data_IF_705170357307
#
_entry.id   IF_705170357307
#
_cell.length_a   1.000
_cell.length_b   1.000
_cell.length_c   1.000
_cell.angle_alpha   90.00
_cell.angle_beta   90.00
_cell.angle_gamma   90.00
#
_symmetry.space_group_name_H-M   'P 1'
#
loop_
_entity.id
_entity.type
_entity.pdbx_description
1 polymer ?
#
# COMPACT_ATOMS: atom_id res chain seq x y z
N UNK A 1 2.37 13.88 -0.02
CA UNK A 1 2.53 12.70 0.54
C UNK A 1 4.11 12.46 1.24
N UNK A 2 3.98 12.04 2.04
CA UNK A 2 5.32 11.40 2.89
C UNK A 2 5.85 10.46 1.81
N UNK A 3 7.42 11.39 1.18
CA UNK A 3 8.59 10.23 1.03
C UNK A 3 9.41 9.32 1.48
N UNK A 4 8.92 9.50 2.58
CA UNK A 4 9.88 8.85 3.73
C UNK A 4 9.09 7.67 4.24
N UNK A 5 7.71 7.49 4.50
CA UNK A 5 6.37 6.79 4.55
C UNK A 5 7.07 5.65 3.82
N UNK A 6 7.00 6.11 2.31
CA UNK A 6 6.78 5.91 0.99
C UNK A 6 8.16 4.68 0.84
N UNK A 7 9.35 5.35 1.62
CA UNK A 7 10.46 4.63 0.93
C UNK A 7 10.69 3.52 2.04
N UNK A 8 10.35 3.05 2.89
CA UNK A 8 10.08 2.14 3.73
C UNK A 8 9.27 1.14 2.96
N UNK A 9 8.27 1.24 2.67
CA UNK A 9 7.03 0.59 1.82
C UNK A 9 7.25 0.18 0.51
N UNK A 10 8.05 0.60 0.09
CA UNK A 10 9.32 0.50 -1.60
C UNK A 10 10.03 -0.71 -1.06
N UNK A 11 11.09 -0.91 0.30
CA UNK A 11 11.66 -2.20 0.37
C UNK A 11 10.89 -2.89 0.86
N UNK A 12 10.15 -2.72 2.05
CA UNK A 12 9.66 -4.05 2.25
C UNK A 12 8.92 -4.61 1.22
N UNK A 13 8.05 -3.86 0.43
CA UNK A 13 7.44 -4.87 -0.60
C UNK A 13 8.57 -5.47 -1.41
N UNK A 14 9.39 -4.72 -1.94
CA UNK A 14 10.57 -5.40 -2.90
C UNK A 14 11.19 -6.49 -2.18
N UNK A 15 11.42 -6.74 -0.89
CA UNK A 15 11.62 -8.00 0.00
C UNK A 15 10.95 -9.05 -0.16
N UNK A 16 9.36 -8.45 0.10
CA UNK A 16 8.69 -9.77 0.66
C UNK A 16 8.04 -10.43 -0.78
N UNK A 17 7.99 -9.27 -2.08
CA UNK A 17 7.79 -10.22 -3.36
C UNK A 17 8.99 -10.49 -4.05
N UNK A 18 10.54 -10.06 -3.39
CA UNK A 18 11.46 -10.70 -3.91
C UNK A 18 11.83 -9.60 -5.41
N UNK A 19 10.88 -8.91 -5.88
CA UNK A 19 10.85 -8.60 -7.07
C UNK A 19 10.27 -6.57 -6.98
N UNK A 20 11.39 -5.98 -8.02
CA UNK A 20 11.08 -4.43 -8.13
C UNK A 20 10.06 -4.79 -9.24
N UNK A 21 9.81 -5.18 -10.10
CA UNK A 21 8.15 -5.31 -10.40
C UNK A 21 7.30 -5.35 -10.22
N UNK A 22 7.23 -6.13 -9.65
CA UNK A 22 5.73 -6.78 -8.29
C UNK A 22 5.59 -5.85 -7.37
N UNK A 23 6.56 -5.36 -6.47
CA UNK A 23 6.60 -3.88 -5.68
C UNK A 23 6.55 -2.44 -6.57
N UNK A 24 6.68 -2.75 -7.60
CA UNK A 24 6.07 -1.16 -8.44
C UNK A 24 4.69 -1.35 -8.99
N UNK A 25 4.39 -2.91 -9.65
CA UNK A 25 2.62 -2.80 -9.31
C UNK A 25 1.67 -2.23 -8.34
N UNK A 26 2.14 -2.94 -7.66
CA UNK A 26 1.46 -2.45 -5.85
C UNK A 26 1.49 -1.48 -5.45
N UNK A 27 2.45 -0.84 -5.58
CA UNK A 27 2.48 0.74 -4.96
C UNK A 27 2.41 1.21 -6.06
N UNK A 28 2.34 0.99 -7.23
CA UNK A 28 2.15 2.31 -8.48
C UNK A 28 2.87 3.22 -9.01
N UNK A 29 4.13 2.51 -9.24
CA UNK A 29 5.41 3.52 -9.22
C UNK A 29 6.21 2.57 -10.20
N UNK A 30 7.02 3.57 -11.18
CA UNK A 30 7.84 2.52 -12.08
C UNK A 30 9.01 1.59 -11.25
N UNK A 31 9.06 0.95 -12.19
CA UNK A 31 10.76 -0.05 -11.11
C UNK A 31 11.85 0.64 -10.96
N UNK A 32 11.95 1.67 -12.08
CA UNK A 32 13.29 2.93 -11.68
C UNK A 32 12.85 3.71 -10.45
N UNK A 33 11.10 3.92 -10.05
CA UNK A 33 11.13 4.84 -9.05
C UNK A 33 11.15 4.41 -7.46
N UNK A 34 10.81 2.87 -7.77
CA UNK A 34 10.88 1.58 -6.41
C UNK A 34 12.64 1.50 -6.12
N UNK A 35 13.38 1.36 -7.58
CA UNK A 35 14.66 1.29 -6.93
C UNK A 35 15.52 2.48 -6.42
N UNK A 36 15.02 3.88 -7.06
CA UNK A 36 15.40 4.92 -6.59
C UNK A 36 15.57 4.92 -5.04
N UNK A 37 14.10 4.84 -4.75
CA UNK A 37 13.65 4.61 -3.04
C UNK A 37 14.41 4.29 -2.41
N UNK A 38 14.51 3.23 -2.72
CA UNK A 38 15.57 1.92 -1.92
C UNK A 38 17.15 2.86 -1.91
N UNK A 39 17.34 3.08 -2.93
CA UNK A 39 18.73 3.84 -3.82
C UNK A 39 18.78 4.85 -2.58
N UNK A 40 17.95 5.50 -2.28
CA UNK A 40 17.68 6.79 -1.51
C UNK A 40 18.02 6.28 0.07
N UNK A 41 17.32 5.30 0.37
CA UNK A 41 17.33 4.98 1.74
C UNK A 41 19.04 4.44 1.99
N UNK A 42 19.37 3.80 1.15
CA UNK A 42 20.90 2.80 1.64
C UNK A 42 21.98 4.39 1.42
N UNK A 43 21.62 5.52 0.54
CA UNK A 43 22.57 6.75 0.72
C UNK A 43 22.25 7.06 2.05
N UNK A 44 21.12 6.81 2.44
CA UNK A 44 20.84 8.05 4.00
C UNK A 44 21.24 7.12 4.89
N UNK A 45 21.07 6.05 4.75
CA UNK A 45 21.89 5.14 6.13
C UNK A 45 23.47 4.98 5.77
N UNK A 46 23.75 4.99 4.39
CA UNK A 46 25.30 4.33 4.32
C UNK A 46 25.19 3.22 4.45
N UNK A 47 24.85 2.28 4.15
CA UNK A 47 24.51 0.66 3.71
C UNK A 47 23.71 0.23 3.10
N UNK A 48 23.63 -0.90 2.33
CA UNK A 48 23.53 -1.81 1.38
C UNK A 48 22.65 -2.92 2.09
N UNK A 49 21.16 -2.19 1.75
CA UNK A 49 20.40 -3.53 2.23
C UNK A 49 19.63 -4.48 1.04
N UNK A 50 19.95 -4.44 -0.04
CA UNK A 50 19.92 -5.29 -0.73
C UNK A 50 20.92 -6.04 -2.04
N UNK A 51 20.56 -7.17 -2.02
CA UNK A 51 22.00 -7.90 -3.24
C UNK A 51 20.89 -8.13 -4.00
N UNK A 52 21.35 -7.28 -5.77
CA UNK A 52 20.29 -7.46 -6.60
C UNK A 52 20.78 -8.82 -7.68
N UNK A 53 20.41 -9.47 -8.29
CA UNK A 53 20.41 -10.42 -9.27
C UNK A 53 19.83 -10.84 -10.33
N UNK A 54 19.94 -11.42 -11.13
CA UNK A 54 18.91 -12.26 -12.02
C UNK A 54 17.86 -12.89 -11.44
N UNK A 55 17.59 -13.24 -10.52
CA UNK A 55 16.96 -14.41 -10.12
C UNK A 55 16.14 -13.78 -8.69
N UNK A 56 16.91 -12.13 -8.81
CA UNK A 56 15.77 -11.15 -7.68
C UNK A 56 16.54 -10.86 -6.69
N UNK A 57 16.08 -10.71 -5.52
CA UNK A 57 16.48 -9.87 -4.89
C UNK A 57 16.27 -10.33 -3.63
N UNK A 58 17.51 -10.05 -2.61
CA UNK A 58 17.65 -10.66 -1.52
C UNK A 58 18.52 -9.23 -0.57
N UNK A 59 17.80 -9.94 1.00
CA UNK A 59 18.64 -8.66 1.72
C UNK A 59 19.93 -9.13 2.03
N UNK A 60 20.84 -8.03 2.26
CA UNK A 60 22.18 -8.33 3.34
C UNK A 60 22.14 -8.41 4.23
N UNK A 61 23.19 -8.71 5.45
CA UNK A 61 23.33 -9.01 6.54
C UNK A 61 22.49 -7.97 7.14
N UNK A 62 22.85 -6.70 6.72
CA UNK A 62 22.52 -5.20 7.50
C UNK A 62 20.87 -5.23 6.92
N UNK A 63 20.33 -5.29 5.59
CA UNK A 63 19.24 -5.61 5.53
C UNK A 63 18.05 -6.50 6.23
N UNK A 64 18.67 -7.79 6.77
CA UNK A 64 17.87 -8.25 7.72
C UNK A 64 18.08 -7.78 8.77
N UNK A 65 18.78 -7.24 9.68
CA UNK A 65 18.48 -6.73 10.71
C UNK A 65 17.78 -5.29 10.69
N UNK A 66 17.61 -4.99 9.74
CA UNK A 66 17.01 -3.18 9.79
C UNK A 66 15.61 -3.73 9.21
N UNK A 67 15.17 -5.18 8.36
CA UNK A 67 13.57 -5.07 7.95
C UNK A 67 12.51 -5.82 8.75
N UNK A 68 12.81 -5.79 9.93
CA UNK A 68 11.66 -6.07 10.65
C UNK A 68 10.97 -4.29 11.48
N UNK A 69 12.04 -4.03 11.55
CA UNK A 69 11.88 -2.12 12.05
C UNK A 69 11.39 -1.70 10.28
N UNK A 70 11.94 -1.42 9.85
CA UNK A 70 11.20 -1.06 8.14
C UNK A 70 9.80 -1.47 7.99
N UNK A 71 9.76 -2.60 8.44
CA UNK A 71 8.05 -3.10 8.10
C UNK A 71 7.44 -2.91 9.12
N UNK A 72 7.58 -2.65 10.06
CA UNK A 72 6.91 -2.19 11.10
C UNK A 72 6.43 -1.06 10.70
N UNK A 73 7.47 0.24 10.06
CA UNK A 73 6.80 1.51 9.54
C UNK A 73 6.19 1.56 8.49
N UNK A 74 6.43 0.43 7.87
CA UNK A 74 5.83 0.30 6.81
C UNK A 74 4.44 0.23 6.97
N UNK A 75 3.99 -0.81 7.81
CA UNK A 75 2.72 -1.14 8.27
C UNK A 75 1.87 0.07 8.64
N UNK A 76 2.96 0.89 9.47
CA UNK A 76 2.08 1.62 10.64
C UNK A 76 1.72 2.86 9.37
N UNK A 77 2.49 3.28 8.66
CA UNK A 77 2.56 4.27 7.42
C UNK A 77 1.00 3.95 6.71
N UNK A 78 0.96 2.46 6.48
CA UNK A 78 -0.08 2.33 5.58
C UNK A 78 -1.24 2.05 6.83
N UNK A 79 -1.76 2.17 7.41
CA UNK A 79 -2.48 2.43 8.63
C UNK A 79 -3.05 3.32 8.87
N UNK A 80 -1.78 4.54 8.73
CA UNK A 80 -2.17 5.81 8.68
C UNK A 80 -3.12 6.37 7.70
N UNK A 81 -1.99 6.06 6.71
CA UNK A 81 -2.82 6.41 4.89
C UNK A 81 -4.73 6.21 4.99
N UNK A 82 -4.52 4.27 5.34
CA UNK A 82 -5.68 4.31 5.97
C UNK A 82 -6.76 5.16 6.57
N UNK A 83 -6.48 5.52 7.83
CA UNK A 83 -7.40 6.36 8.31
C UNK A 83 -7.75 7.72 7.83
N UNK A 84 -6.10 8.79 6.91
CA UNK A 84 -6.83 9.44 6.54
C UNK A 84 -7.66 9.63 4.89
N UNK A 85 -7.64 8.43 4.69
CA UNK A 85 -8.49 7.94 3.72
C UNK A 85 -9.79 8.18 3.84
N UNK A 86 -10.14 7.15 5.63
CA UNK A 86 -11.37 7.23 5.82
C UNK A 86 -11.87 8.43 6.22
N UNK A 87 -11.06 9.15 6.77
CA UNK A 87 -11.74 10.43 7.50
C UNK A 87 -12.03 11.02 6.17
N UNK A 88 -11.26 11.00 4.64
CA UNK A 88 -11.79 11.69 3.54
C UNK A 88 -13.35 11.01 3.00
N UNK A 89 -13.04 10.09 2.78
CA UNK A 89 -14.21 8.92 2.38
C UNK A 89 -15.72 9.77 3.54
N UNK A 90 -14.93 9.34 4.85
CA UNK A 90 -16.69 10.08 5.67
C UNK A 90 -17.05 11.23 4.74
N UNK A 91 -16.16 11.82 4.89
CA UNK A 91 -16.49 13.70 4.17
C UNK A 91 -17.50 13.70 2.62
N UNK A 92 -17.32 12.65 1.94
CA UNK A 92 -17.45 12.36 1.02
C UNK A 92 -17.83 10.74 0.79
N UNK A 93 -18.64 9.89 1.72
CA UNK A 93 -18.72 8.65 1.94
C UNK A 93 -19.57 8.48 0.40
N UNK A 94 -20.34 8.91 0.30
CA UNK A 94 -21.92 8.63 -0.63
C UNK A 94 -21.47 8.75 -1.82
N UNK A 95 -20.70 9.62 -2.38
CA UNK A 95 -19.74 9.56 -3.72
C UNK A 95 -18.87 8.92 -3.82
N UNK A 96 -17.90 8.29 -2.94
CA UNK A 96 -17.14 7.22 -3.18
C UNK A 96 -18.17 5.47 -2.93
N UNK A 97 -19.17 5.51 -2.24
CA UNK A 97 -19.85 4.43 -2.72
C UNK A 97 -20.63 4.52 -4.21
N UNK A 98 -21.02 5.05 -4.34
CA UNK A 98 -21.30 5.63 -5.78
C UNK A 98 -20.14 5.02 -6.51
N UNK A 99 -19.34 5.55 -6.90
CA UNK A 99 -18.65 5.38 -7.97
C UNK A 99 -17.88 3.67 -7.40
N UNK A 100 -18.10 3.21 -6.51
CA UNK A 100 -18.19 1.54 -6.77
C UNK A 100 -18.79 1.08 -7.17
N UNK A 101 -19.93 1.44 -6.88
CA UNK A 101 -20.99 1.00 -7.90
C UNK A 101 -21.31 0.73 -8.87
N UNK A 102 -20.57 1.73 -9.55
CA UNK A 102 -20.71 1.61 -11.19
C UNK A 102 -19.57 0.57 -11.78
N UNK A 103 -19.13 1.03 -10.67
CA UNK A 103 -17.21 -0.05 -11.13
C UNK A 103 -17.71 -1.67 -11.01
N UNK A 104 -18.33 -2.05 -10.25
CA UNK A 104 -18.06 -3.62 -9.77
C UNK A 104 -19.68 -4.02 -9.67
N UNK A 105 -20.42 -4.32 -10.34
CA UNK A 105 -22.11 -5.24 -9.98
C UNK A 105 -22.13 -6.18 -9.69
N UNK A 106 -20.94 -7.12 -10.35
CA UNK A 106 -20.89 -8.35 -9.81
C UNK A 106 -19.96 -8.94 -8.81
N UNK A 107 -19.33 -8.11 -7.92
CA UNK A 107 -18.13 -8.28 -7.60
C UNK A 107 -18.84 -7.29 -5.87
N UNK A 108 -19.58 -6.55 -5.97
CA UNK A 108 -20.34 -6.00 -5.10
C UNK A 108 -20.26 -6.63 -4.05
N UNK A 109 -21.08 -7.51 -3.33
CA UNK A 109 -20.95 -7.93 -1.97
C UNK A 109 -19.52 -8.31 -1.45
N UNK A 110 -18.62 -8.32 -2.04
CA UNK A 110 -17.23 -8.33 -1.81
C UNK A 110 -17.09 -6.62 -1.38
N UNK A 111 -17.31 -5.93 -1.79
CA UNK A 111 -16.72 -4.49 -1.79
C UNK A 111 -17.85 -3.88 -0.67
N UNK A 112 -19.03 -4.78 -0.45
CA UNK A 112 -20.24 -4.23 0.72
C UNK A 112 -19.13 -4.60 2.05
N UNK A 113 -19.12 -5.93 2.08
CA UNK A 113 -18.44 -6.48 3.03
C UNK A 113 -16.78 -5.96 3.38
N UNK A 114 -15.92 -5.42 2.28
CA UNK A 114 -14.74 -4.47 2.35
C UNK A 114 -15.06 -2.96 3.32
N UNK A 115 -16.01 -2.65 2.94
CA UNK A 115 -16.66 -1.14 3.53
C UNK A 115 -17.32 -1.58 4.80
N UNK A 116 -18.03 -2.69 5.01
CA UNK A 116 -18.34 -2.98 6.57
C UNK A 116 -17.42 -2.77 7.11
N UNK A 117 -15.96 -3.73 6.96
CA UNK A 117 -14.84 -3.37 8.18
C UNK A 117 -14.45 -2.15 7.99
N UNK A 118 -13.93 -1.54 6.91
CA UNK A 118 -13.08 -0.48 6.74
C UNK A 118 -13.86 1.09 7.56
N UNK A 119 -14.91 0.90 6.79
CA UNK A 119 -16.56 1.99 7.09
C UNK A 119 -17.47 1.78 7.97
N UNK A 120 -17.12 1.46 9.12
CA UNK A 120 -18.52 1.36 9.77
C UNK A 120 -19.59 2.78 10.13
N UNK A 121 -18.76 3.57 10.07
CA UNK A 121 -20.00 4.37 9.99
C UNK A 121 -20.67 5.07 8.38
N UNK A 122 -20.48 4.59 7.60
CA UNK A 122 -20.82 4.39 6.18
C UNK A 122 -22.36 3.65 6.05
N UNK A 123 -23.24 4.37 5.61
CA UNK A 123 -24.43 3.65 5.60
C UNK A 123 -24.56 2.84 3.84
N UNK A 124 -24.52 2.11 4.10
CA UNK A 124 -24.68 0.68 3.14
C UNK A 124 -25.71 0.36 2.44
N UNK A 125 -26.85 0.52 3.30
CA UNK A 125 -28.10 0.22 2.69
C UNK A 125 -28.47 1.17 1.48
N UNK A 126 -28.04 2.42 1.84
CA UNK A 126 -28.31 3.61 1.00
C UNK A 126 -27.54 2.82 -0.52
N UNK A 127 -26.56 2.44 -0.47
CA UNK A 127 -25.41 1.90 -1.59
C UNK A 127 -26.49 0.64 -2.42
N UNK A 128 -27.05 -0.43 -1.08
CA UNK A 128 -27.32 -1.46 -1.77
C UNK A 128 -29.27 -1.29 -2.74
N UNK A 129 -29.73 -0.09 -1.27
CA UNK A 129 -30.65 0.45 -2.10
C UNK A 129 -30.73 1.09 -3.90
N UNK A 130 -29.54 1.65 -4.00
CA UNK A 130 -29.38 1.80 -5.49
C UNK A 130 -29.09 0.71 -6.61
N UNK A 131 -28.95 -0.36 -5.75
CA UNK A 131 -28.37 -0.97 -6.64
C UNK A 131 -29.57 -2.12 -7.00
N UNK A 132 -30.40 -2.27 -6.14
CA UNK A 132 -31.41 -3.42 -5.90
C UNK A 132 -32.65 -2.84 -6.69
#
# INVERSE_FOLDING_TARGET
MDMNGLKYLAFVKTVEYGSFTKASELLHYSQSGISRMIGDLEKEWNLTLLERSRTGVRLTAEGQQLFPYAKGLGEEYQKLQMQVDDLRGMQSGLIRIGTFSSVATHWLPKIIAAFQTDYPGIDYELLLGDYT
#
